data_IF_968883108018
#
_entry.id   IF_968883108018
#
_cell.length_a   1.000
_cell.length_b   1.000
_cell.length_c   1.000
_cell.angle_alpha   90.00
_cell.angle_beta   90.00
_cell.angle_gamma   90.00
#
_symmetry.space_group_name_H-M   'P 1'
#
loop_
_entity.id
_entity.type
_entity.pdbx_description
1 polymer ?
#
# COMPACT_ATOMS: atom_id res chain seq x y z
N UNK A 1 -2.45 -4.13 -14.43
CA UNK A 1 -3.33 -4.94 -13.19
C UNK A 1 -2.24 -5.41 -12.55
N UNK A 2 -2.91 -5.24 -11.02
CA UNK A 2 -2.30 -5.41 -9.88
C UNK A 2 -1.66 -6.64 -9.54
N UNK A 3 -0.36 -6.39 -8.87
CA UNK A 3 0.59 -7.64 -8.41
C UNK A 3 -0.19 -8.67 -7.74
N UNK A 4 0.17 -9.71 -7.43
CA UNK A 4 -0.32 -10.82 -6.87
C UNK A 4 -0.58 -10.45 -5.06
N UNK A 5 0.74 -10.19 -4.66
CA UNK A 5 0.84 -9.89 -3.26
C UNK A 5 -0.04 -8.59 -2.80
N UNK A 6 -0.15 -7.92 -3.72
CA UNK A 6 -1.27 -6.82 -3.19
C UNK A 6 -2.49 -7.51 -3.12
N UNK A 7 -3.26 -8.29 -4.56
CA UNK A 7 -4.15 -9.07 -4.29
C UNK A 7 -4.45 -9.91 -3.28
N UNK A 8 -3.56 -10.49 -2.59
CA UNK A 8 -3.62 -11.38 -1.67
C UNK A 8 -3.81 -10.62 -0.30
N UNK A 9 -3.15 -9.59 -0.18
CA UNK A 9 -3.55 -8.38 0.60
C UNK A 9 -4.76 -7.79 0.95
N UNK A 10 -5.51 -7.78 -0.04
CA UNK A 10 -7.02 -6.85 0.04
C UNK A 10 -7.87 -8.53 0.00
N UNK A 11 -7.53 -9.30 -0.11
CA UNK A 11 -8.70 -10.52 -0.17
C UNK A 11 -8.52 -10.81 1.64
N UNK A 12 -7.08 -11.02 2.10
CA UNK A 12 -7.01 -11.40 3.20
C UNK A 12 -7.75 -10.38 4.33
N UNK A 13 -7.49 -8.85 4.20
CA UNK A 13 -8.12 -7.88 4.59
C UNK A 13 -9.95 -7.96 4.21
N UNK A 14 -10.47 -8.37 3.01
CA UNK A 14 -12.08 -8.87 2.94
C UNK A 14 -12.26 -10.03 3.89
N UNK A 15 -11.57 -10.61 4.11
CA UNK A 15 -11.93 -11.99 4.91
C UNK A 15 -11.22 -11.44 6.41
N UNK A 16 -10.54 -10.44 7.22
CA UNK A 16 -10.67 -10.01 8.17
C UNK A 16 -9.06 -10.10 9.11
N UNK A 17 -8.26 -10.08 7.98
CA UNK A 17 -6.70 -10.34 8.44
C UNK A 17 -6.61 -9.45 7.74
N UNK A 18 -6.01 -8.52 8.40
CA UNK A 18 -5.45 -7.39 8.12
C UNK A 18 -3.91 -7.15 8.51
N UNK A 19 -3.03 -7.82 9.21
CA UNK A 19 -2.24 -7.70 8.89
C UNK A 19 -1.47 -9.26 8.52
N UNK A 20 -0.96 -9.17 7.82
CA UNK A 20 -0.34 -10.25 6.86
C UNK A 20 1.47 -10.37 6.18
N UNK A 21 1.72 -11.05 7.15
CA UNK A 21 3.53 -11.13 6.75
C UNK A 21 3.48 -12.18 5.32
N UNK A 22 3.96 -11.31 4.14
CA UNK A 22 3.77 -11.70 2.96
C UNK A 22 5.44 -12.90 3.03
N UNK A 23 5.98 -13.30 3.88
CA UNK A 23 7.45 -13.58 4.28
C UNK A 23 7.23 -14.77 4.67
N UNK A 24 6.32 -14.90 5.49
CA UNK A 24 5.92 -16.15 7.07
C UNK A 24 4.22 -16.79 6.90
N UNK A 25 3.39 -15.87 6.65
CA UNK A 25 1.92 -15.99 6.61
C UNK A 25 1.75 -16.73 5.23
N UNK A 26 2.17 -15.78 4.07
CA UNK A 26 1.79 -16.23 2.61
C UNK A 26 3.16 -16.59 1.92
N UNK A 27 4.03 -17.03 1.61
CA UNK A 27 5.40 -17.53 1.17
C UNK A 27 5.12 -17.39 -0.79
N UNK A 28 5.35 -16.36 -1.15
CA UNK A 28 5.44 -16.30 -2.97
C UNK A 28 6.32 -16.21 -3.14
N UNK A 29 6.40 -17.18 -4.48
CA UNK A 29 7.14 -17.11 -5.25
C UNK A 29 7.61 -17.31 -6.82
N UNK A 30 8.63 -16.82 -7.65
CA UNK A 30 8.66 -16.38 -8.85
C UNK A 30 9.54 -17.07 -9.66
N UNK A 31 9.61 -18.67 -10.22
CA UNK A 31 10.34 -19.33 -10.60
C UNK A 31 10.75 -18.93 -11.85
N UNK A 32 10.13 -17.73 -12.77
CA UNK A 32 10.73 -17.53 -14.10
C UNK A 32 8.67 -17.59 -15.25
N UNK A 33 8.29 -18.02 -14.56
CA UNK A 33 6.71 -18.20 -14.88
C UNK A 33 5.67 -17.18 -14.44
N UNK A 34 6.27 -16.25 -13.43
CA UNK A 34 5.48 -15.33 -13.01
C UNK A 34 5.34 -15.81 -11.58
N UNK A 35 4.73 -14.59 -10.60
CA UNK A 35 4.07 -14.75 -9.05
C UNK A 35 2.99 -16.17 -9.02
N UNK A 36 3.36 -16.77 -7.82
CA UNK A 36 2.48 -17.55 -7.44
C UNK A 36 2.67 -18.04 -5.76
N UNK A 37 1.52 -17.98 -5.27
CA UNK A 37 1.72 -18.57 -4.01
C UNK A 37 2.16 -20.10 -3.67
N UNK A 38 3.32 -20.06 -2.99
CA UNK A 38 3.87 -21.19 -2.61
C UNK A 38 3.25 -21.86 -1.65
N UNK A 39 3.25 -21.19 -0.57
CA UNK A 39 3.05 -22.15 0.91
C UNK A 39 1.47 -20.82 1.55
N UNK A 40 0.61 -21.54 2.05
CA UNK A 40 -0.46 -20.32 2.64
C UNK A 40 -0.23 -21.19 4.18
N UNK A 41 -0.14 -20.61 4.95
CA UNK A 41 -0.12 -20.49 6.52
C UNK A 41 -1.59 -19.74 7.09
N UNK A 42 -2.07 -19.78 6.58
CA UNK A 42 -3.05 -18.49 7.38
C UNK A 42 -4.54 -19.36 8.00
N UNK A 43 -4.48 -19.24 9.24
CA UNK A 43 -6.14 -19.94 9.52
C UNK A 43 -6.94 -19.31 9.58
N UNK A 44 -7.97 -20.10 9.26
CA UNK A 44 -9.60 -19.47 9.20
C UNK A 44 -9.99 -19.22 7.62
N UNK A 45 -8.80 -18.83 6.69
CA UNK A 45 -9.19 -18.27 5.23
C UNK A 45 -8.57 -19.61 4.59
N UNK A 46 -9.69 -19.85 3.12
CA UNK A 46 -9.08 -20.69 2.48
C UNK A 46 -7.78 -19.93 1.27
N UNK A 47 -7.27 -20.32 0.83
CA UNK A 47 -6.31 -20.40 -0.41
C UNK A 47 -7.30 -19.46 -1.33
N UNK A 48 -7.17 -18.70 -1.93
CA UNK A 48 -8.14 -17.68 -2.60
C UNK A 48 -8.08 -18.52 -4.25
N UNK A 49 -9.35 -18.71 -4.73
CA UNK A 49 -9.66 -18.98 -5.90
C UNK A 49 -8.94 -17.84 -6.88
N UNK A 50 -8.58 -18.13 -8.40
CA UNK A 50 -8.61 -17.26 -9.57
C UNK A 50 -9.79 -15.82 -9.87
N UNK A 51 -11.00 -16.90 -9.10
CA UNK A 51 -12.47 -15.57 -9.01
C UNK A 51 -11.56 -14.54 -7.60
N UNK A 52 -11.69 -14.88 -6.53
CA UNK A 52 -11.12 -14.17 -5.34
C UNK A 52 -10.58 -13.11 -5.38
N UNK A 53 -9.23 -14.04 -6.61
CA UNK A 53 -8.18 -12.25 -6.83
C UNK A 53 -8.62 -11.08 -7.92
N UNK A 54 -10.12 -12.03 -8.43
CA UNK A 54 -10.29 -11.03 -9.45
C UNK A 54 -11.28 -9.82 -8.80
N UNK A 55 -11.60 -10.78 -8.33
CA UNK A 55 -13.24 -9.65 -7.08
C UNK A 55 -12.61 -8.63 -6.28
N UNK A 56 -10.63 -8.99 -5.96
CA UNK A 56 -10.49 -7.74 -5.34
C UNK A 56 -9.18 -6.88 -5.95
N UNK A 57 -9.41 -7.09 -7.51
CA UNK A 57 -8.40 -6.21 -8.44
C UNK A 57 -8.43 -5.03 -8.48
N UNK A 58 -9.65 -4.45 -8.49
CA UNK A 58 -9.57 -2.95 -8.51
C UNK A 58 -9.52 -2.31 -7.48
N UNK A 59 -9.72 -2.74 -5.92
CA UNK A 59 -9.15 -2.66 -5.15
C UNK A 59 -7.80 -2.43 -4.63
N UNK A 60 -7.19 -3.62 -5.02
CA UNK A 60 -5.60 -3.65 -5.47
C UNK A 60 -4.97 -2.98 -6.09
N UNK A 61 -5.15 -2.30 -7.11
CA UNK A 61 -5.12 -1.25 -8.34
C UNK A 61 -4.87 -0.13 -7.69
N UNK A 62 -5.97 0.46 -6.76
CA UNK A 62 -6.40 1.53 -5.95
C UNK A 62 -5.06 1.75 -4.79
N UNK A 63 -5.07 0.32 -4.33
CA UNK A 63 -3.98 0.38 -3.10
C UNK A 63 -2.56 0.55 -3.72
N UNK A 64 -2.06 0.07 -4.85
CA UNK A 64 -1.40 0.44 -5.72
C UNK A 64 -0.89 1.99 -6.05
N UNK A 65 -2.27 2.16 -6.70
CA UNK A 65 -1.72 3.91 -7.14
C UNK A 65 -1.40 4.39 -5.91
N UNK A 66 -2.28 4.30 -5.15
CA UNK A 66 -2.28 4.95 -3.44
C UNK A 66 -0.82 5.45 -2.70
N UNK A 67 -0.41 3.84 -2.73
CA UNK A 67 1.13 3.76 -2.61
C UNK A 67 1.81 4.33 -2.89
N UNK A 68 1.35 4.70 -4.65
CA UNK A 68 2.84 5.11 -5.40
C UNK A 68 2.51 7.04 -5.23
N UNK A 69 1.12 7.60 -4.78
CA UNK A 69 0.68 8.75 -4.14
C UNK A 69 1.50 8.84 -3.15
N UNK A 70 0.89 8.32 -2.23
CA UNK A 70 1.72 8.37 -0.79
C UNK A 70 3.48 8.26 -0.62
N UNK A 71 3.95 7.60 -1.73
CA UNK A 71 5.59 7.72 -1.34
C UNK A 71 6.00 9.16 -2.43
N UNK A 72 5.11 9.60 -3.30
CA UNK A 72 5.40 11.30 -4.05
C UNK A 72 5.14 11.88 -2.78
N UNK A 73 4.38 11.66 -1.73
CA UNK A 73 3.72 12.92 -0.78
C UNK A 73 5.07 12.78 0.09
N UNK A 74 5.45 11.78 0.84
CA UNK A 74 6.80 11.09 1.93
C UNK A 74 8.01 12.39 1.08
N UNK A 75 8.32 12.03 -0.58
CA UNK A 75 9.17 12.56 -0.79
C UNK A 75 9.51 13.93 -0.88
N UNK A 76 8.15 14.42 -1.32
CA UNK A 76 7.79 16.13 -0.94
C UNK A 76 7.60 16.60 0.34
N UNK A 77 7.29 16.14 1.12
CA UNK A 77 7.25 16.42 2.56
C UNK A 77 8.35 16.61 3.29
N UNK A 78 9.30 15.57 2.83
CA UNK A 78 10.79 15.50 2.90
C UNK A 78 11.44 15.11 4.38
N UNK A 79 12.42 14.69 4.94
CA UNK A 79 12.63 14.41 6.14
C UNK A 79 12.35 15.20 7.40
N UNK A 80 11.84 14.96 8.41
CA UNK A 80 11.09 15.41 9.95
C UNK A 80 11.92 16.55 10.01
N UNK A 81 13.25 16.51 9.79
CA UNK A 81 14.37 17.82 10.10
C UNK A 81 14.13 19.09 9.04
N UNK A 82 13.61 18.65 7.96
CA UNK A 82 13.42 19.64 6.38
C UNK A 82 12.11 20.36 7.36
N UNK A 83 10.92 19.55 8.02
CA UNK A 83 9.99 20.26 8.09
C UNK A 83 9.76 20.70 9.58
N UNK A 84 10.26 20.49 10.56
CA UNK A 84 11.29 21.09 12.03
C UNK A 84 11.45 22.50 11.28
N UNK A 85 12.58 22.45 10.44
CA UNK A 85 13.22 23.81 9.98
C UNK A 85 12.12 24.99 9.39
N UNK A 86 11.03 24.09 8.57
CA UNK A 86 10.21 25.04 8.31
C UNK A 86 9.59 26.00 8.73
N UNK A 87 8.95 24.85 9.91
CA UNK A 87 7.95 25.37 11.31
C UNK A 87 8.78 26.21 11.82
N UNK A 88 10.07 26.40 12.00
CA UNK A 88 10.64 27.64 13.17
C UNK A 88 10.81 28.63 12.18
N UNK A 89 11.18 28.49 10.94
CA UNK A 89 11.46 29.48 9.97
C UNK A 89 10.25 30.13 9.63
N UNK A 90 8.96 29.32 9.25
CA UNK A 90 8.15 30.10 8.38
C UNK A 90 6.23 29.78 9.34
N UNK A 91 6.68 29.10 10.27
CA UNK A 91 5.93 28.78 11.17
C UNK A 91 4.51 27.41 10.70
N UNK A 92 3.95 27.11 11.76
CA UNK A 92 3.08 26.06 12.03
C UNK A 92 1.58 25.73 10.55
N UNK A 93 1.11 27.02 10.66
CA UNK A 93 0.33 27.79 9.77
C UNK A 93 0.82 27.44 8.70
N UNK A 94 1.97 28.06 8.01
CA UNK A 94 2.77 27.83 6.58
C UNK A 94 2.78 25.94 6.43
N UNK A 95 3.13 25.47 6.86
CA UNK A 95 3.38 23.75 7.44
C UNK A 95 2.57 23.43 7.13
N UNK A 96 1.46 23.67 7.90
CA UNK A 96 0.03 22.53 7.22
C UNK A 96 -0.86 23.18 6.19
N UNK A 97 -0.51 24.84 5.24
CA UNK A 97 -0.65 24.73 4.09
C UNK A 97 0.10 24.31 2.97
N UNK A 98 1.28 23.96 3.48
CA UNK A 98 2.14 23.46 2.38
C UNK A 98 1.71 22.07 1.91
N UNK A 99 1.56 21.02 3.47
CA UNK A 99 1.09 19.60 3.55
C UNK A 99 -0.34 19.78 2.31
N UNK A 100 -1.07 20.61 3.30
CA UNK A 100 -2.27 20.79 2.01
C UNK A 100 -2.18 20.54 0.36
N UNK A 101 -1.18 21.49 0.47
CA UNK A 101 -1.53 21.77 -1.42
C UNK A 101 -0.03 20.60 -1.48
N UNK A 102 0.54 19.62 -1.56
CA UNK A 102 1.40 18.87 -1.61
C UNK A 102 0.07 17.53 -1.68
N UNK A 103 -0.77 17.46 -0.76
CA UNK A 103 -2.16 16.24 -0.73
C UNK A 103 -3.21 16.89 -2.04
N UNK A 104 -3.12 17.84 -2.26
CA UNK A 104 -4.55 18.54 -3.45
C UNK A 104 -3.75 17.92 -4.65
N UNK A 105 -2.57 18.64 -5.42
CA UNK A 105 -1.46 18.31 -6.09
C UNK A 105 -1.17 16.78 -6.28
N UNK A 106 -1.22 15.24 -5.43
CA UNK A 106 -1.25 14.81 -5.46
C UNK A 106 -2.47 13.53 -5.10
N UNK A 107 -3.57 13.83 -5.04
CA UNK A 107 -5.05 13.13 -4.99
C UNK A 107 -4.47 11.77 -4.88
N UNK A 108 -5.37 10.89 -3.48
CA UNK A 108 -5.49 9.74 -4.01
C UNK A 108 -6.72 9.51 -4.34
N UNK A 109 -6.82 8.30 -5.16
CA UNK A 109 -7.94 7.79 -5.97
C UNK A 109 -9.12 6.78 -4.53
#
# INVERSE_FOLDING_TARGET
>A
MAQLSTKIKEYLKANGHTEVDLMQDVLLQDDGQGPHIKEWNISGVAKPSDSDLSAVESAANTAEANAQVIATRVALYGGAIKQLENIIENGLDAEIARVAQIKADNPKS
#
